data_IF_465817322948
#
_entry.id   IF_465817322948
#
_cell.length_a   1.000
_cell.length_b   1.000
_cell.length_c   1.000
_cell.angle_alpha   90.00
_cell.angle_beta   90.00
_cell.angle_gamma   90.00
#
_symmetry.space_group_name_H-M   'P 1'
#
loop_
_entity.id
_entity.type
_entity.pdbx_description
1 polymer ?
#
# COMPACT_ATOMS: atom_id res chain seq x y z
N UNK A 1 3.86 14.32 3.35
CA UNK A 1 4.62 14.20 2.05
C UNK A 1 4.66 15.89 1.25
N UNK A 2 5.66 16.41 1.96
CA UNK A 2 6.13 17.93 1.36
C UNK A 2 6.40 18.36 0.02
N UNK A 3 6.34 17.17 -0.39
CA UNK A 3 7.11 17.67 -1.74
C UNK A 3 6.17 17.37 -3.28
N UNK A 4 4.72 16.95 -2.72
CA UNK A 4 3.31 16.58 -3.80
C UNK A 4 2.67 17.95 -3.58
N UNK A 5 2.55 17.73 -4.56
CA UNK A 5 0.99 19.03 -4.15
C UNK A 5 -0.35 18.34 -4.49
N UNK A 6 -0.71 18.61 -3.28
CA UNK A 6 -2.53 18.10 -2.41
C UNK A 6 -2.89 17.82 -3.54
N UNK A 7 -3.28 18.81 -4.62
CA UNK A 7 -4.14 18.98 -5.41
C UNK A 7 -4.20 18.22 -6.74
N UNK A 8 -3.00 17.24 -6.86
CA UNK A 8 -2.35 16.67 -8.00
C UNK A 8 -2.77 14.85 -8.10
N UNK A 9 -2.47 14.53 -6.95
CA UNK A 9 -2.96 13.27 -6.16
C UNK A 9 -4.06 13.07 -5.98
N UNK A 10 -4.89 14.17 -5.55
CA UNK A 10 -6.28 13.58 -5.17
C UNK A 10 -7.51 13.75 -5.76
N UNK A 11 -7.26 13.88 -6.87
CA UNK A 11 -8.43 14.82 -8.22
C UNK A 11 -8.31 13.61 -9.37
N UNK A 12 -7.01 13.13 -9.40
CA UNK A 12 -6.13 11.97 -10.56
C UNK A 12 -6.50 10.85 -10.49
N UNK A 13 -6.97 10.15 -11.40
CA UNK A 13 -6.90 8.61 -11.33
C UNK A 13 -5.38 8.09 -11.60
N UNK A 14 -4.96 6.60 -11.61
CA UNK A 14 -3.44 6.14 -12.02
C UNK A 14 -3.26 6.74 -13.36
N UNK A 15 -4.30 6.05 -14.42
CA UNK A 15 -4.48 6.28 -15.51
C UNK A 15 -4.08 7.86 -16.21
N UNK A 16 -5.07 8.59 -15.45
CA UNK A 16 -4.15 9.91 -15.77
C UNK A 16 -2.77 10.54 -15.39
N UNK A 17 -2.92 10.16 -14.54
CA UNK A 17 -1.83 9.89 -13.76
C UNK A 17 -0.16 9.62 -14.64
N UNK A 18 -0.45 8.26 -15.14
CA UNK A 18 0.34 7.87 -15.94
C UNK A 18 0.89 8.11 -17.03
N UNK A 19 -0.28 8.84 -18.09
CA UNK A 19 -0.59 9.31 -19.69
C UNK A 19 0.77 10.36 -19.52
N UNK A 20 1.38 10.13 -20.25
CA UNK A 20 2.49 11.22 -20.84
C UNK A 20 3.49 11.74 -19.23
N UNK A 21 3.69 10.62 -17.99
CA UNK A 21 4.36 11.31 -16.68
C UNK A 21 3.97 12.35 -16.08
N UNK A 22 2.19 12.60 -16.18
CA UNK A 22 1.76 13.69 -16.21
C UNK A 22 1.63 13.73 -14.64
N UNK A 23 1.85 12.72 -13.50
CA UNK A 23 2.33 12.91 -12.07
C UNK A 23 3.44 13.30 -11.72
N UNK A 24 5.08 13.41 -12.80
CA UNK A 24 6.06 14.33 -12.32
C UNK A 24 5.51 15.58 -12.00
N UNK A 25 4.65 16.15 -12.76
CA UNK A 25 4.11 17.63 -12.45
C UNK A 25 3.59 18.31 -11.39
N UNK A 26 3.63 16.78 -10.75
CA UNK A 26 2.94 17.54 -8.84
C UNK A 26 4.21 17.12 -7.96
N UNK A 27 5.09 17.30 -8.31
CA UNK A 27 6.18 17.35 -7.62
C UNK A 27 6.35 18.84 -7.26
N UNK A 28 6.64 19.19 -5.97
CA UNK A 28 7.00 20.45 -6.33
C UNK A 28 8.17 20.65 -4.89
N UNK A 29 9.18 21.86 -5.24
CA UNK A 29 10.07 22.05 -4.45
C UNK A 29 11.67 21.74 -4.98
N UNK A 30 12.19 22.08 -3.84
CA UNK A 30 13.86 21.56 -4.36
C UNK A 30 13.73 19.50 -3.55
N UNK A 31 14.50 19.11 -4.96
CA UNK A 31 14.48 17.53 -4.20
C UNK A 31 16.18 17.49 -3.89
N UNK A 32 16.57 17.35 -2.60
CA UNK A 32 17.54 16.75 -2.41
C UNK A 32 18.36 15.62 -3.81
N UNK A 33 19.88 15.74 -3.84
CA UNK A 33 20.89 15.14 -4.48
C UNK A 33 19.85 13.23 -4.80
N UNK A 34 19.93 12.94 -3.60
CA UNK A 34 19.47 11.46 -3.00
C UNK A 34 17.92 11.45 -3.09
N UNK A 35 16.71 12.53 -3.47
CA UNK A 35 15.50 12.47 -3.42
C UNK A 35 15.13 12.45 -5.15
N UNK A 36 16.17 13.37 -5.69
CA UNK A 36 16.15 13.34 -7.17
C UNK A 36 16.87 12.37 -7.63
N UNK A 37 17.41 11.20 -7.60
CA UNK A 37 18.15 9.75 -7.75
C UNK A 37 16.79 8.91 -7.83
N UNK A 38 16.38 9.00 -6.05
CA UNK A 38 14.95 8.09 -5.80
C UNK A 38 14.06 8.26 -7.40
N UNK A 39 14.03 9.37 -6.93
CA UNK A 39 12.84 9.90 -7.94
C UNK A 39 12.92 9.20 -9.70
N UNK A 40 14.03 9.66 -10.12
CA UNK A 40 14.53 8.63 -11.84
C UNK A 40 14.16 7.36 -11.73
N UNK A 41 15.11 6.51 -10.24
CA UNK A 41 14.48 4.75 -9.91
C UNK A 41 13.11 4.96 -10.36
N UNK A 42 11.87 5.27 -9.67
CA UNK A 42 10.27 5.56 -9.62
C UNK A 42 10.80 5.62 -10.95
N UNK A 43 11.07 6.70 -11.43
CA UNK A 43 10.37 6.98 -13.07
C UNK A 43 10.82 5.92 -13.90
N UNK A 44 12.03 5.18 -13.80
CA UNK A 44 12.26 3.95 -14.56
C UNK A 44 11.16 2.80 -14.51
N UNK A 45 10.58 2.46 -12.98
CA UNK A 45 9.98 1.47 -12.87
C UNK A 45 8.66 1.93 -13.44
N UNK A 46 7.66 3.02 -12.97
CA UNK A 46 6.76 3.27 -13.39
C UNK A 46 6.65 3.31 -15.09
N UNK A 47 7.59 4.07 -15.77
CA UNK A 47 7.03 4.21 -17.33
C UNK A 47 7.01 2.81 -18.15
N UNK A 48 7.20 1.72 -17.46
CA UNK A 48 7.06 0.43 -17.96
C UNK A 48 5.81 -0.38 -17.45
N UNK A 49 5.20 0.60 -16.56
CA UNK A 49 3.87 -0.28 -16.17
C UNK A 49 2.30 0.04 -17.38
N UNK A 50 1.96 -1.14 -17.77
CA UNK A 50 0.77 -1.11 -18.63
C UNK A 50 -0.25 -1.17 -17.49
N UNK A 51 -1.09 -0.71 -17.73
CA UNK A 51 -2.37 -0.27 -17.11
C UNK A 51 -3.48 -1.92 -17.75
N UNK A 52 -3.71 -2.34 -17.11
CA UNK A 52 -5.00 -3.63 -17.87
C UNK A 52 -6.78 -2.72 -17.54
N UNK A 53 -7.25 -2.87 -18.38
CA UNK A 53 -8.79 -2.52 -18.23
C UNK A 53 -9.05 -3.07 -17.22
N UNK A 54 -8.94 -4.39 -16.58
CA UNK A 54 -9.45 -5.81 -15.72
C UNK A 54 -9.67 -4.73 -14.50
N UNK A 55 -10.58 -4.93 -13.79
CA UNK A 55 -10.29 -4.52 -12.10
C UNK A 55 -9.09 -5.22 -11.52
N UNK A 56 -9.11 -3.94 -10.83
CA UNK A 56 -7.68 -4.65 -9.57
C UNK A 56 -7.82 -5.89 -8.71
N UNK A 57 -7.60 -6.67 -8.88
CA UNK A 57 -7.51 -7.75 -8.01
C UNK A 57 -6.71 -7.86 -6.46
N UNK A 58 -7.61 -7.91 -5.26
CA UNK A 58 -6.83 -7.92 -4.39
C UNK A 58 -6.33 -9.40 -3.70
N UNK A 59 -5.04 -9.44 -3.95
CA UNK A 59 -4.67 -10.60 -3.67
C UNK A 59 -4.18 -10.59 -1.98
N UNK A 60 -4.70 -11.48 -1.20
CA UNK A 60 -4.61 -10.89 0.41
C UNK A 60 -3.07 -11.83 0.24
N UNK A 61 -2.05 -11.85 0.62
CA UNK A 61 -0.83 -12.70 0.65
C UNK A 61 -0.38 -13.53 1.72
N UNK A 62 -1.22 -13.02 3.02
CA UNK A 62 -1.15 -14.26 4.61
C UNK A 62 -2.04 -15.25 4.32
N UNK A 63 -2.81 -15.30 3.48
CA UNK A 63 -4.28 -16.64 2.99
C UNK A 63 -3.53 -17.56 1.61
N UNK A 64 -3.63 -18.72 1.63
CA UNK A 64 -2.84 -19.63 0.37
C UNK A 64 -3.70 -18.96 -0.81
N UNK A 65 -5.12 -19.00 -0.67
CA UNK A 65 -6.59 -19.16 -1.55
C UNK A 65 -6.32 -17.35 -2.15
N UNK A 66 -5.24 -16.76 -1.59
CA UNK A 66 -5.31 -15.40 -1.78
C UNK A 66 -6.82 -14.69 -1.59
N UNK A 67 -7.66 -14.94 -0.57
CA UNK A 67 -8.83 -14.75 -0.10
C UNK A 67 -8.28 -14.01 0.73
N UNK A 68 -9.17 -12.77 1.22
CA UNK A 68 -9.32 -11.69 2.58
C UNK A 68 -10.20 -12.01 3.22
N UNK A 69 -9.82 -12.75 4.47
CA UNK A 69 -10.66 -12.83 5.90
C UNK A 69 -10.55 -12.23 6.73
N UNK A 70 -11.43 -11.49 7.56
CA UNK A 70 -11.80 -11.02 8.94
C UNK A 70 -10.37 -11.47 9.88
N UNK A 71 -10.69 -12.93 9.59
CA UNK A 71 -9.78 -14.20 10.94
C UNK A 71 -8.31 -14.17 9.92
N UNK A 72 -7.90 -14.19 9.00
CA UNK A 72 -6.34 -14.48 8.08
C UNK A 72 -6.00 -12.74 8.13
N UNK A 73 -6.73 -11.61 8.53
CA UNK A 73 -6.29 -10.25 8.89
C UNK A 73 -5.91 -10.36 10.28
N UNK A 74 -6.93 -10.98 11.13
CA UNK A 74 -6.59 -11.00 12.81
C UNK A 74 -5.17 -11.64 12.72
N UNK A 75 -5.21 -12.94 12.64
CA UNK A 75 -4.59 -13.84 12.04
C UNK A 75 -3.01 -13.21 12.18
N UNK A 76 -2.66 -12.31 10.92
CA UNK A 76 -1.44 -12.03 10.49
C UNK A 76 -1.56 -10.63 11.62
N UNK A 77 -2.14 -9.82 12.10
CA UNK A 77 -1.91 -8.96 12.77
C UNK A 77 -1.34 -9.21 14.21
N UNK A 78 -1.27 -10.48 14.66
CA UNK A 78 -0.75 -11.09 15.87
C UNK A 78 0.62 -12.10 15.48
N UNK A 79 0.99 -11.94 14.52
CA UNK A 79 2.24 -12.72 14.36
C UNK A 79 3.73 -11.73 14.92
N UNK A 80 4.26 -12.82 15.51
CA UNK A 80 4.99 -12.25 16.25
C UNK A 80 4.63 -12.07 18.23
N UNK A 81 3.33 -12.46 17.84
CA UNK A 81 2.48 -11.66 19.62
C UNK A 81 2.99 -12.58 20.22
N UNK A 82 2.85 -12.80 21.83
CA UNK A 82 2.82 -14.11 22.88
C UNK A 82 1.71 -14.19 23.19
N UNK A 83 1.41 -15.75 22.78
CA UNK A 83 0.05 -15.83 23.34
C UNK A 83 0.07 -16.15 25.19
N UNK A 84 -1.10 -15.19 25.54
CA UNK A 84 -1.09 -14.78 26.68
C UNK A 84 -2.21 -16.36 27.20
N UNK A 85 -1.48 -17.38 27.56
CA UNK A 85 -2.11 -18.75 28.20
C UNK A 85 -2.85 -18.36 29.34
N UNK A 86 -2.65 -17.34 30.40
CA UNK A 86 -3.61 -17.11 31.28
C UNK A 86 -4.94 -16.91 31.06
N UNK A 87 -5.72 -16.49 30.00
CA UNK A 87 -6.76 -16.35 29.40
C UNK A 87 -7.71 -17.71 29.47
N UNK A 88 -7.68 -18.94 29.74
CA UNK A 88 -8.25 -19.78 30.31
C UNK A 88 -8.73 -20.23 31.30
N UNK A 89 -8.22 -19.18 32.18
CA UNK A 89 -8.39 -19.20 33.82
C UNK A 89 -9.49 -17.71 34.27
N UNK A 90 -9.27 -16.65 33.07
CA UNK A 90 -10.08 -15.89 33.46
C UNK A 90 -11.62 -16.02 32.98
N UNK A 91 -11.71 -16.89 31.99
CA UNK A 91 -13.05 -17.02 31.71
C UNK A 91 -13.83 -18.10 32.18
N UNK A 92 -13.35 -18.48 33.09
CA UNK A 92 -14.61 -19.83 33.78
C UNK A 92 -15.60 -19.05 34.65
N UNK A 93 -16.03 -17.90 34.35
CA UNK A 93 -17.00 -17.82 34.73
C UNK A 93 -18.24 -17.14 33.81
N UNK A 94 -18.51 -17.84 32.97
CA UNK A 94 -19.11 -18.01 31.57
C UNK A 94 -19.87 -19.22 31.25
N UNK A 95 -20.14 -19.88 32.09
CA UNK A 95 -21.30 -21.12 32.39
C UNK A 95 -22.26 -20.85 33.79
#
# INVERSE_FOLDING_TARGET
MPFVRKRGWRKRTVYQALRGSAWLKDIIGGLSVLATWQLIQLWAVVQHTQLQEEPDRHCWTPNASGEFTTKSAYQRFFVGSTKFEPYKRLWKWLH
#
